data_IF_699514042700
#
_entry.id   IF_699514042700
#
_cell.length_a   1.000
_cell.length_b   1.000
_cell.length_c   1.000
_cell.angle_alpha   90.00
_cell.angle_beta   90.00
_cell.angle_gamma   90.00
#
_symmetry.space_group_name_H-M   'P 1'
#
loop_
_entity.id
_entity.type
_entity.pdbx_description
1 polymer ?
#
# COMPACT_ATOMS: atom_id res chain seq x y z
N UNK A 1 11.45 -29.96 12.28
CA UNK A 1 10.69 -28.52 12.07
C UNK A 1 9.82 -28.47 11.25
N UNK A 2 8.73 -28.49 11.09
CA UNK A 2 7.46 -28.44 9.97
C UNK A 2 7.23 -27.14 9.61
N UNK A 3 7.99 -26.98 8.67
CA UNK A 3 7.75 -25.21 7.80
C UNK A 3 6.57 -25.33 6.63
N UNK A 4 5.22 -25.05 7.49
CA UNK A 4 4.09 -25.22 7.21
C UNK A 4 3.62 -23.45 7.01
N UNK A 5 2.50 -22.93 5.90
CA UNK A 5 2.06 -21.82 5.71
C UNK A 5 0.96 -21.81 5.55
N UNK A 6 0.58 -20.77 5.88
CA UNK A 6 -1.14 -20.75 5.81
C UNK A 6 -1.29 -20.00 4.13
N UNK A 7 -1.14 -19.24 3.93
CA UNK A 7 -0.38 -17.98 2.59
C UNK A 7 0.79 -18.22 2.29
N UNK A 8 1.63 -18.18 1.15
CA UNK A 8 2.32 -17.73 0.24
C UNK A 8 1.97 -16.92 -0.47
N UNK A 9 3.28 -15.53 -0.38
CA UNK A 9 2.99 -14.41 -1.66
C UNK A 9 4.44 -13.94 -2.09
N UNK A 10 3.69 -14.24 -3.59
CA UNK A 10 4.80 -13.97 -4.39
C UNK A 10 5.34 -12.42 -4.80
N UNK A 11 6.05 -11.93 -4.49
CA UNK A 11 6.39 -10.69 -4.29
C UNK A 11 6.59 -9.47 -3.09
N UNK A 12 7.44 -8.93 -2.59
CA UNK A 12 7.38 -8.16 -1.71
C UNK A 12 7.47 -6.56 -1.85
N UNK A 13 6.80 -6.56 -3.11
CA UNK A 13 6.32 -4.95 -3.66
C UNK A 13 5.26 -4.21 -2.87
N UNK A 14 4.76 -3.16 -3.28
CA UNK A 14 3.30 -2.25 -2.33
C UNK A 14 1.98 -3.09 -2.36
N UNK A 15 2.31 -3.86 -3.10
CA UNK A 15 1.03 -5.42 -2.83
C UNK A 15 1.18 -6.44 -1.97
N UNK A 16 2.27 -7.16 -2.36
CA UNK A 16 2.51 -8.27 -1.45
C UNK A 16 2.71 -8.19 0.10
N UNK A 17 3.70 -6.47 0.17
CA UNK A 17 4.00 -6.64 1.70
C UNK A 17 3.52 -6.12 2.45
N UNK A 18 2.07 -5.37 2.13
CA UNK A 18 0.92 -4.87 2.86
C UNK A 18 -0.04 -5.95 3.05
N UNK A 19 -0.48 -6.96 2.00
CA UNK A 19 -1.03 -8.00 1.94
C UNK A 19 -0.46 -9.20 3.25
N UNK A 20 0.65 -9.36 3.38
CA UNK A 20 1.27 -10.21 4.34
C UNK A 20 1.50 -9.71 5.84
N UNK A 21 1.38 -8.10 5.80
CA UNK A 21 1.22 -7.78 7.02
C UNK A 21 -0.54 -7.49 7.91
N UNK A 22 -1.50 -7.56 6.49
CA UNK A 22 -2.54 -7.84 7.37
C UNK A 22 -2.86 -9.37 7.56
N UNK A 23 -2.33 -9.98 7.22
CA UNK A 23 -2.80 -11.44 6.89
C UNK A 23 -2.27 -11.88 8.28
N UNK A 24 -0.95 -11.32 8.39
CA UNK A 24 -0.09 -11.71 9.86
C UNK A 24 -0.94 -11.16 10.68
N UNK A 25 -1.44 -10.20 10.63
CA UNK A 25 -2.75 -9.44 11.83
C UNK A 25 -3.68 -10.41 12.02
N UNK A 26 -4.10 -11.11 11.33
CA UNK A 26 -5.16 -11.70 11.31
C UNK A 26 -4.90 -12.96 11.66
N UNK A 27 -4.01 -13.53 12.64
CA UNK A 27 -3.82 -14.52 12.33
C UNK A 27 -2.78 -15.27 11.55
N UNK A 28 -2.84 -15.63 10.24
CA UNK A 28 -2.35 -16.21 9.33
C UNK A 28 -0.90 -16.54 9.49
N UNK A 29 0.19 -17.38 9.46
CA UNK A 29 0.98 -17.64 9.02
C UNK A 29 1.31 -17.30 7.67
N UNK A 30 2.50 -16.87 7.21
CA UNK A 30 2.57 -16.16 6.03
C UNK A 30 3.87 -16.13 5.35
N UNK A 31 4.21 -16.59 4.31
CA UNK A 31 5.50 -16.43 3.53
C UNK A 31 5.53 -15.70 2.76
N UNK A 32 6.99 -14.74 2.35
CA UNK A 32 6.65 -13.97 1.34
C UNK A 32 8.04 -14.10 1.08
N UNK A 33 8.25 -14.48 -0.45
CA UNK A 33 9.07 -14.83 -1.41
C UNK A 33 9.41 -13.61 -2.38
N UNK A 34 10.42 -13.30 -1.94
CA UNK A 34 11.10 -11.94 -2.86
C UNK A 34 12.56 -12.72 -3.82
N UNK A 35 12.62 -12.47 -4.86
CA UNK A 35 13.68 -12.62 -5.31
C UNK A 35 14.61 -11.61 -5.14
N UNK A 36 14.53 -10.47 -5.34
CA UNK A 36 15.95 -9.55 -5.11
C UNK A 36 16.18 -9.29 -3.88
N UNK A 37 17.24 -8.35 -3.38
CA UNK A 37 17.90 -8.34 -2.35
C UNK A 37 16.80 -7.81 -0.89
N UNK A 38 15.94 -7.41 -1.27
CA UNK A 38 15.19 -6.49 -0.06
C UNK A 38 13.92 -6.52 -0.61
N UNK A 39 12.64 -5.91 0.37
CA UNK A 39 11.27 -5.64 -0.49
C UNK A 39 11.56 -4.23 -1.23
N UNK A 40 10.84 -4.04 -2.04
CA UNK A 40 9.97 -2.52 -2.25
C UNK A 40 11.53 -3.06 -3.81
N UNK A 41 12.02 -3.67 -4.24
CA UNK A 41 13.12 -3.35 -4.74
C UNK A 41 12.97 -3.43 -6.23
N UNK A 42 11.48 -3.81 -6.82
CA UNK A 42 11.16 -3.68 -8.25
C UNK A 42 10.31 -2.51 -8.67
N UNK A 43 9.40 -2.44 -9.31
CA UNK A 43 8.79 -1.32 -9.89
C UNK A 43 8.39 -0.39 -8.36
N UNK A 44 8.21 -0.36 -7.38
CA UNK A 44 8.00 0.20 -6.33
C UNK A 44 9.06 1.33 -6.34
N UNK A 45 10.41 1.33 -6.13
CA UNK A 45 11.31 2.13 -5.84
C UNK A 45 11.33 3.36 -7.21
N UNK A 46 10.88 2.72 -8.30
CA UNK A 46 10.46 3.65 -8.94
C UNK A 46 9.12 4.94 -8.94
N UNK A 47 8.58 4.33 -8.02
CA UNK A 47 7.13 5.00 -7.93
C UNK A 47 7.74 6.95 -7.17
N UNK A 48 6.90 7.80 -7.54
CA UNK A 48 7.45 8.97 -7.07
C UNK A 48 6.89 9.18 -5.65
N UNK A 49 5.75 8.21 -5.09
CA UNK A 49 5.12 8.08 -3.64
C UNK A 49 3.72 9.14 -3.45
N UNK A 50 2.96 9.40 -4.27
CA UNK A 50 1.90 9.93 -4.85
C UNK A 50 1.06 9.10 -4.32
N UNK A 51 -0.02 9.53 -3.09
CA UNK A 51 -0.85 8.74 -2.92
C UNK A 51 -2.37 9.95 -2.75
N UNK A 52 -3.66 9.36 -3.68
CA UNK A 52 -5.04 10.26 -4.01
C UNK A 52 -6.31 9.38 -4.10
N UNK A 53 -7.09 9.88 -3.56
CA UNK A 53 -8.60 9.46 -3.86
C UNK A 53 -8.97 10.08 -5.05
N UNK A 54 -8.46 10.72 -5.91
CA UNK A 54 -9.12 11.67 -7.41
C UNK A 54 -9.03 10.74 -8.20
N UNK A 55 -9.95 10.17 -8.06
CA UNK A 55 -10.76 8.76 -8.88
C UNK A 55 -11.89 9.09 -10.13
N UNK A 56 -12.29 8.48 -10.93
CA UNK A 56 -13.63 8.44 -11.28
C UNK A 56 -14.74 7.26 -10.73
N UNK A 57 -13.91 6.32 -10.74
CA UNK A 57 -14.88 5.03 -10.52
C UNK A 57 -15.11 4.87 -8.63
N UNK A 58 -15.80 4.88 -8.86
CA UNK A 58 -16.42 4.58 -7.14
C UNK A 58 -15.79 3.31 -6.28
N UNK A 59 -15.83 2.72 -6.98
CA UNK A 59 -14.70 1.63 -6.34
C UNK A 59 -13.05 2.00 -6.26
N UNK A 60 -12.35 2.50 -6.47
CA UNK A 60 -11.05 2.95 -6.74
C UNK A 60 -11.31 4.62 -5.55
N UNK A 61 -11.97 5.05 -5.54
CA UNK A 61 -12.26 6.31 -4.01
C UNK A 61 -12.09 5.85 -3.14
N UNK A 62 -12.89 4.20 -2.94
CA UNK A 62 -13.24 3.87 -1.93
C UNK A 62 -11.81 3.54 -1.56
N UNK A 63 -11.50 2.57 -2.11
CA UNK A 63 -10.28 1.60 -1.78
C UNK A 63 -8.96 3.06 -1.41
N UNK A 64 -8.97 3.50 -2.06
CA UNK A 64 -7.80 4.68 -1.83
C UNK A 64 -8.22 5.67 -0.80
N UNK A 65 -9.65 5.97 -0.81
CA UNK A 65 -9.79 6.63 0.90
C UNK A 65 -9.58 5.88 1.93
N UNK A 66 -9.65 5.00 2.20
CA UNK A 66 -9.59 3.27 2.91
C UNK A 66 -7.71 3.59 2.92
N UNK A 67 -7.28 3.45 2.27
CA UNK A 67 -5.56 3.83 2.04
C UNK A 67 -5.11 4.55 2.57
N UNK A 68 -5.76 6.03 2.35
CA UNK A 68 -5.31 7.30 2.63
C UNK A 68 -5.56 7.28 4.55
N UNK A 69 -6.66 6.79 4.85
CA UNK A 69 -7.03 7.03 6.48
C UNK A 69 -5.75 5.80 6.64
N UNK A 70 -5.44 4.49 6.34
CA UNK A 70 -4.48 4.04 7.24
C UNK A 70 -3.09 4.25 7.36
N UNK A 71 -2.43 5.22 5.83
CA UNK A 71 -1.40 5.52 5.93
C UNK A 71 -1.57 7.12 6.70
N UNK A 72 -2.36 7.61 6.72
CA UNK A 72 -2.33 9.38 7.58
C UNK A 72 -2.12 9.14 9.42
N UNK A 73 -2.32 8.26 9.76
CA UNK A 73 -3.03 7.40 11.05
C UNK A 73 -1.58 6.67 11.34
N UNK A 74 -0.58 6.26 10.58
CA UNK A 74 0.27 5.12 10.59
C UNK A 74 1.05 4.98 11.80
N UNK A 75 1.78 6.42 11.71
CA UNK A 75 2.34 7.13 12.72
C UNK A 75 2.05 7.12 14.33
N UNK A 76 0.59 7.38 14.47
CA UNK A 76 0.07 7.08 15.58
C UNK A 76 -0.31 5.94 16.14
N UNK A 77 -0.92 5.12 14.99
CA UNK A 77 -1.03 3.44 15.17
C UNK A 77 0.23 3.12 15.72
N UNK A 78 1.05 2.70 14.61
CA UNK A 78 2.50 1.82 14.72
C UNK A 78 3.53 2.65 15.02
N UNK A 79 3.78 4.10 15.48
CA UNK A 79 4.79 4.35 15.79
C UNK A 79 5.84 4.91 14.88
N UNK A 80 6.10 4.26 13.24
CA UNK A 80 6.98 4.27 12.87
C UNK A 80 6.28 5.46 11.58
N UNK A 81 7.47 6.19 11.55
CA UNK A 81 7.85 7.61 10.34
C UNK A 81 7.32 6.70 9.18
N UNK A 82 6.35 7.15 8.36
CA UNK A 82 5.87 6.91 6.39
C UNK A 82 6.48 8.38 5.51
N UNK A 83 7.17 9.45 6.74
CA UNK A 83 7.12 10.78 5.70
C UNK A 83 5.82 11.31 5.31
N UNK A 84 4.90 11.08 5.87
CA UNK A 84 3.58 11.60 5.26
C UNK A 84 3.23 13.05 5.38
N UNK A 85 2.95 12.99 4.31
CA UNK A 85 2.61 14.80 4.01
C UNK A 85 1.74 14.89 3.19
N UNK A 86 0.59 15.79 3.95
CA UNK A 86 -0.86 16.13 3.04
C UNK A 86 -0.52 17.34 2.29
N UNK A 87 -0.52 17.45 1.07
CA UNK A 87 -0.28 18.50 0.67
C UNK A 87 -1.36 18.59 -0.81
N UNK A 88 -1.79 17.68 -1.26
CA UNK A 88 -3.31 17.70 -1.97
C UNK A 88 -2.62 17.51 -3.66
N UNK A 89 -3.59 17.77 -4.42
CA UNK A 89 -3.15 17.55 -5.71
C UNK A 89 -3.94 19.16 -6.11
N UNK A 90 -3.62 19.25 -7.99
CA UNK A 90 -4.03 20.43 -8.32
C UNK A 90 -4.32 19.70 -10.04
N UNK A 91 -5.62 19.75 -10.41
CA UNK A 91 -6.09 19.54 -11.54
C UNK A 91 -7.02 21.01 -12.56
N UNK A 92 -6.31 20.95 -14.09
CA UNK A 92 -6.50 21.88 -14.92
C UNK A 92 -7.49 21.34 -15.70
N UNK A 93 -8.53 22.29 -16.01
CA UNK A 93 -9.71 21.32 -17.15
C UNK A 93 -9.75 22.80 -17.80
N UNK A 94 -9.77 22.72 -19.46
CA UNK A 94 -10.49 23.80 -19.73
C UNK A 94 -12.17 23.62 -20.00
N UNK A 95 -12.60 22.68 -19.81
CA UNK A 95 -14.15 22.17 -19.76
C UNK A 95 -14.33 21.79 -18.46
N UNK A 96 -15.51 21.92 -18.60
CA UNK A 96 -16.69 21.44 -17.16
C UNK A 96 -16.16 19.69 -17.57
N UNK A 97 -15.53 18.97 -17.56
CA UNK A 97 -15.41 17.18 -17.93
C UNK A 97 -15.43 17.07 -16.68
N UNK A 98 -16.19 16.63 -15.76
CA UNK A 98 -16.66 16.11 -15.00
C UNK A 98 -17.76 14.08 -14.72
#
# INVERSE_FOLDING_TARGET
>A
MKNTYDVIIAGAGSVGTPTAFFLSKAGLKVLVIEPLASTGQGSNKHAIGGVRATHSDPAKILLCANSIKILSSWQNTYGDDIEWNTCGYSFVAYDAII
#
